data_IF_323865014150
#
_entry.id   IF_323865014150
#
_cell.length_a   1.000
_cell.length_b   1.000
_cell.length_c   1.000
_cell.angle_alpha   90.00
_cell.angle_beta   90.00
_cell.angle_gamma   90.00
#
_symmetry.space_group_name_H-M   'P 1'
#
loop_
_entity.id
_entity.type
_entity.pdbx_description
1 polymer ?
#
# COMPACT_ATOMS: atom_id res chain seq x y z
N UNK A 1 -17.52 -60.58 -32.82
CA UNK A 1 -17.90 -60.58 -31.32
C UNK A 1 -16.45 -59.83 -30.29
N UNK A 2 -16.56 -59.03 -29.37
CA UNK A 2 -15.44 -57.80 -29.61
C UNK A 2 -14.78 -57.11 -29.32
N UNK A 3 -15.90 -56.15 -29.04
CA UNK A 3 -14.72 -55.15 -28.18
C UNK A 3 -14.89 -54.81 -26.21
N UNK A 4 -14.20 -54.66 -25.42
CA UNK A 4 -13.20 -53.89 -25.77
C UNK A 4 -11.82 -54.46 -24.09
N UNK A 5 -10.80 -53.79 -24.16
CA UNK A 5 -9.72 -54.37 -23.17
C UNK A 5 -9.92 -52.63 -22.25
N UNK A 6 -10.56 -52.88 -21.13
CA UNK A 6 -10.31 -51.75 -20.40
C UNK A 6 -9.01 -51.81 -19.66
N UNK A 7 -8.37 -50.33 -19.84
CA UNK A 7 -6.49 -49.87 -19.35
C UNK A 7 -7.01 -49.51 -18.11
N UNK A 8 -6.48 -50.09 -17.23
CA UNK A 8 -7.21 -49.89 -15.51
C UNK A 8 -6.59 -48.50 -15.25
N UNK A 9 -7.35 -47.64 -14.87
CA UNK A 9 -7.08 -46.29 -14.18
C UNK A 9 -6.03 -46.28 -12.94
N UNK A 10 -6.08 -47.00 -12.40
CA UNK A 10 -5.00 -47.30 -11.23
C UNK A 10 -3.80 -47.64 -11.79
N UNK A 11 -2.92 -47.93 -12.74
CA UNK A 11 -1.76 -48.32 -13.53
C UNK A 11 -0.86 -46.66 -13.65
N UNK A 12 -2.71 -46.10 -14.22
CA UNK A 12 -2.00 -44.73 -14.78
C UNK A 12 -1.73 -43.65 -13.70
N UNK A 13 -2.30 -43.69 -12.64
CA UNK A 13 -1.79 -43.15 -11.14
C UNK A 13 -0.66 -43.30 -11.15
N UNK A 14 -0.39 -44.34 -10.84
CA UNK A 14 0.95 -44.70 -9.75
C UNK A 14 2.32 -43.88 -10.75
N UNK A 15 2.03 -44.57 -12.03
CA UNK A 15 3.20 -43.72 -13.09
C UNK A 15 3.15 -42.03 -13.26
N UNK A 16 2.04 -41.41 -12.86
CA UNK A 16 2.20 -40.27 -12.86
C UNK A 16 2.39 -39.36 -11.62
N UNK A 17 2.27 -40.59 -10.17
CA UNK A 17 3.11 -39.62 -9.44
C UNK A 17 4.59 -40.08 -9.26
N UNK A 18 4.81 -41.81 -10.34
CA UNK A 18 6.62 -41.70 -10.08
C UNK A 18 7.34 -40.16 -10.79
N UNK A 19 6.93 -40.29 -12.22
CA UNK A 19 7.29 -39.28 -13.47
C UNK A 19 7.36 -37.67 -12.41
N UNK A 20 6.25 -37.82 -11.48
CA UNK A 20 6.21 -36.20 -10.59
C UNK A 20 7.54 -36.07 -9.98
N UNK A 21 7.83 -37.45 -8.85
CA UNK A 21 8.78 -37.29 -8.25
C UNK A 21 10.18 -37.33 -8.57
N UNK A 22 10.07 -38.17 -9.53
CA UNK A 22 11.04 -37.43 -10.76
C UNK A 22 11.80 -36.86 -11.42
N UNK A 23 10.54 -35.90 -11.83
CA UNK A 23 10.90 -34.35 -11.99
C UNK A 23 11.10 -33.34 -10.69
N UNK A 24 10.72 -33.50 -9.83
CA UNK A 24 10.96 -33.30 -8.37
C UNK A 24 12.65 -33.29 -7.81
N UNK A 25 12.96 -34.50 -8.37
CA UNK A 25 14.37 -34.44 -7.68
C UNK A 25 15.42 -34.05 -9.03
N UNK A 26 15.11 -34.02 -10.19
CA UNK A 26 16.02 -33.38 -11.25
C UNK A 26 15.81 -31.69 -10.52
N UNK A 27 14.52 -31.06 -10.52
CA UNK A 27 14.60 -29.69 -9.78
C UNK A 27 15.80 -29.58 -8.62
N UNK A 28 15.40 -30.61 -7.83
CA UNK A 28 16.48 -30.63 -6.73
C UNK A 28 17.63 -30.23 -7.22
N UNK A 29 17.95 -31.22 -8.12
CA UNK A 29 19.65 -31.25 -8.12
C UNK A 29 20.06 -29.79 -8.68
N UNK A 30 18.87 -29.61 -9.87
CA UNK A 30 19.36 -27.95 -10.68
C UNK A 30 19.33 -27.51 -9.63
N UNK A 31 18.82 -27.17 -8.38
CA UNK A 31 18.73 -26.17 -7.51
C UNK A 31 20.02 -26.30 -6.63
N UNK A 32 20.60 -27.66 -6.34
CA UNK A 32 21.70 -27.80 -5.55
C UNK A 32 23.18 -27.38 -6.69
N UNK A 33 22.90 -27.71 -7.73
CA UNK A 33 24.01 -26.88 -9.30
C UNK A 33 24.12 -25.21 -9.08
N UNK A 34 22.81 -24.81 -9.33
CA UNK A 34 23.08 -23.50 -8.97
C UNK A 34 23.58 -22.81 -7.99
N UNK A 35 23.13 -23.47 -6.74
CA UNK A 35 23.66 -22.96 -4.84
C UNK A 35 24.78 -23.31 -5.10
N UNK A 36 25.29 -24.32 -5.37
CA UNK A 36 27.42 -24.62 -5.61
C UNK A 36 27.77 -23.46 -6.37
N UNK A 37 27.16 -23.28 -7.35
CA UNK A 37 28.11 -22.29 -8.61
C UNK A 37 27.55 -20.88 -7.51
N UNK A 38 27.00 -20.48 -7.28
CA UNK A 38 26.59 -19.00 -6.47
C UNK A 38 27.70 -19.43 -5.39
N UNK A 39 27.95 -19.74 -4.75
CA UNK A 39 28.29 -20.18 -3.61
C UNK A 39 30.06 -20.10 -4.07
N UNK A 40 30.42 -20.60 -5.03
CA UNK A 40 31.57 -20.61 -5.90
C UNK A 40 32.22 -19.02 -5.99
N UNK A 41 30.85 -18.71 -6.87
CA UNK A 41 31.58 -16.98 -7.34
C UNK A 41 31.48 -16.48 -6.06
N UNK A 42 31.33 -16.41 -4.79
CA UNK A 42 30.73 -15.16 -3.83
C UNK A 42 32.36 -15.97 -3.34
N UNK A 43 32.79 -17.10 -3.45
CA UNK A 43 34.19 -17.19 -2.67
C UNK A 43 35.36 -16.97 -3.45
N UNK A 44 34.78 -16.84 -4.65
CA UNK A 44 36.22 -15.94 -5.89
C UNK A 44 35.92 -14.60 -5.98
N UNK A 45 34.91 -13.69 -5.23
CA UNK A 45 35.00 -12.85 -5.32
C UNK A 45 35.50 -11.85 -4.81
N UNK A 46 36.73 -11.39 -5.71
CA UNK A 46 37.36 -10.21 -5.31
C UNK A 46 36.95 -8.58 -5.23
N UNK A 47 36.90 -8.13 -3.87
CA UNK A 47 35.82 -7.62 -3.50
C UNK A 47 37.05 -5.80 -4.25
N UNK A 48 38.27 -5.73 -3.92
CA UNK A 48 39.33 -4.60 -4.49
C UNK A 48 39.51 -4.82 -6.02
N UNK A 49 39.17 -6.21 -6.53
CA UNK A 49 39.39 -6.23 -8.05
C UNK A 49 38.24 -5.60 -8.64
N UNK A 50 36.60 -6.17 -7.72
CA UNK A 50 35.66 -5.55 -8.37
C UNK A 50 35.60 -3.86 -8.21
N UNK A 51 36.06 -3.28 -7.00
CA UNK A 51 36.02 -1.76 -7.21
C UNK A 51 37.08 -1.12 -7.96
N UNK A 52 37.47 -1.87 -7.97
CA UNK A 52 38.87 -1.03 -9.26
C UNK A 52 37.88 -1.16 -10.67
N UNK A 53 37.37 -2.02 -11.11
CA UNK A 53 36.51 -2.66 -12.33
C UNK A 53 35.28 -1.17 -12.00
N UNK A 54 34.98 -0.90 -11.02
CA UNK A 54 33.78 0.07 -10.99
C UNK A 54 34.28 1.54 -11.11
N UNK A 55 35.31 1.39 -10.65
CA UNK A 55 36.11 2.85 -10.36
C UNK A 55 36.97 3.29 -12.29
N UNK A 56 37.41 2.00 -12.84
CA UNK A 56 37.60 2.52 -14.35
C UNK A 56 36.45 2.69 -15.34
N UNK A 57 34.97 1.95 -14.84
CA UNK A 57 33.98 1.80 -15.83
C UNK A 57 33.44 3.05 -15.35
N UNK A 58 33.83 3.68 -14.27
CA UNK A 58 33.08 5.47 -13.71
C UNK A 58 34.26 6.58 -15.19
N UNK A 59 35.31 6.12 -14.63
CA UNK A 59 36.34 6.91 -15.46
C UNK A 59 36.08 6.92 -16.87
N UNK A 60 35.89 5.90 -17.35
CA UNK A 60 35.61 6.19 -19.17
C UNK A 60 34.25 6.04 -19.35
N UNK A 61 33.23 5.87 -18.10
CA UNK A 61 32.06 6.34 -18.40
C UNK A 61 31.68 8.40 -18.52
N UNK A 62 32.67 8.76 -17.73
CA UNK A 62 32.79 10.06 -17.96
C UNK A 62 33.85 10.92 -18.94
N UNK A 63 34.08 9.45 -19.68
CA UNK A 63 34.79 10.20 -20.58
C UNK A 63 34.07 9.93 -21.97
N UNK A 64 33.11 9.58 -22.18
CA UNK A 64 32.24 9.02 -23.53
C UNK A 64 31.15 9.96 -23.73
N UNK A 65 31.53 11.40 -23.24
CA UNK A 65 30.24 12.35 -23.80
C UNK A 65 30.48 12.97 -24.38
N UNK A 66 30.44 12.39 -25.87
CA UNK A 66 30.38 13.06 -27.29
C UNK A 66 30.57 14.66 -27.36
N UNK A 67 31.37 15.26 -27.37
CA UNK A 67 31.97 16.17 -28.04
C UNK A 67 31.86 16.78 -29.68
N UNK A 68 30.82 16.32 -29.45
CA UNK A 68 30.08 17.31 -31.11
C UNK A 68 30.34 18.37 -31.51
N UNK A 69 31.49 18.96 -32.38
CA UNK A 69 31.30 20.70 -32.47
C UNK A 69 30.50 21.30 -33.13
N UNK A 70 29.51 20.90 -33.71
CA UNK A 70 28.69 21.14 -34.83
C UNK A 70 27.09 21.43 -34.23
N UNK A 71 26.69 20.58 -32.79
CA UNK A 71 25.97 21.23 -31.88
C UNK A 71 25.70 22.28 -30.91
N UNK A 72 25.09 23.41 -31.60
CA UNK A 72 24.78 24.79 -31.71
C UNK A 72 23.31 24.70 -30.81
N UNK A 73 23.64 24.45 -29.29
CA UNK A 73 22.88 25.00 -28.47
C UNK A 73 22.08 26.30 -28.53
N UNK A 74 20.84 26.77 -28.30
CA UNK A 74 20.30 27.65 -28.59
C UNK A 74 20.59 28.44 -27.35
N UNK A 75 21.47 29.72 -27.67
CA UNK A 75 21.45 30.70 -26.26
C UNK A 75 20.17 30.98 -25.65
N UNK A 76 19.96 30.91 -24.62
CA UNK A 76 18.86 31.63 -23.51
C UNK A 76 19.07 33.06 -23.53
N UNK A 77 18.50 34.09 -23.97
CA UNK A 77 18.29 35.32 -24.05
C UNK A 77 18.18 35.68 -22.97
N UNK A 78 18.25 36.92 -21.94
CA UNK A 78 17.68 37.12 -20.78
C UNK A 78 16.63 37.79 -20.61
N UNK A 79 15.33 37.80 -20.48
CA UNK A 79 14.14 38.29 -20.81
C UNK A 79 14.51 39.49 -19.47
N UNK A 80 14.29 40.77 -20.28
CA UNK A 80 14.07 41.92 -19.32
C UNK A 80 13.77 41.56 -17.69
N UNK A 81 14.35 42.39 -16.43
CA UNK A 81 14.40 42.55 -15.29
C UNK A 81 12.85 42.94 -14.70
N UNK A 82 11.95 42.30 -14.60
CA UNK A 82 10.33 42.88 -14.14
C UNK A 82 10.82 42.82 -12.82
N UNK A 83 10.93 44.07 -12.48
CA UNK A 83 10.76 44.81 -11.36
C UNK A 83 9.56 44.16 -10.19
N UNK A 84 10.29 43.80 -8.69
CA UNK A 84 10.24 43.77 -7.44
C UNK A 84 10.02 44.77 -6.29
N UNK A 85 9.37 44.52 -6.05
CA UNK A 85 9.77 45.74 -4.21
C UNK A 85 10.87 45.64 -3.25
N UNK A 86 11.25 46.96 -2.95
CA UNK A 86 12.02 46.41 -1.63
C UNK A 86 11.62 46.24 -0.53
N UNK A 87 12.27 45.16 0.16
CA UNK A 87 12.09 44.54 1.30
C UNK A 87 13.51 45.65 2.09
N UNK A 88 12.64 46.52 2.96
CA UNK A 88 13.09 47.02 3.91
C UNK A 88 13.29 45.79 5.26
N UNK A 89 14.79 45.66 5.72
CA UNK A 89 14.74 44.52 6.70
C UNK A 89 15.76 43.75 6.47
N UNK A 90 17.37 44.16 7.06
CA UNK A 90 18.01 43.60 7.67
C UNK A 90 17.69 42.34 8.67
N UNK A 91 18.26 41.21 8.18
CA UNK A 91 18.83 40.50 9.19
C UNK A 91 19.04 39.19 8.39
N UNK A 92 20.68 38.80 8.62
CA UNK A 92 21.61 37.46 8.82
C UNK A 92 20.81 36.30 7.33
N UNK A 93 21.52 36.74 6.12
CA UNK A 93 21.90 36.25 4.77
C UNK A 93 23.57 36.17 4.76
N UNK A 94 24.60 35.42 5.34
CA UNK A 94 25.49 35.62 5.02
C UNK A 94 26.19 35.07 3.76
N UNK A 95 26.32 35.98 3.50
CA UNK A 95 27.49 36.58 2.16
C UNK A 95 28.09 35.76 1.64
N UNK A 96 27.83 34.81 0.28
CA UNK A 96 28.56 33.52 0.07
C UNK A 96 30.20 34.02 0.03
N UNK A 97 30.47 35.03 0.00
CA UNK A 97 31.85 35.38 -0.42
C UNK A 97 32.72 35.49 0.74
N UNK A 98 33.06 34.77 1.66
CA UNK A 98 34.04 35.36 2.96
C UNK A 98 34.47 33.41 3.28
N UNK A 99 33.67 32.62 2.82
CA UNK A 99 34.59 31.56 3.00
C UNK A 99 35.90 30.76 2.92
N UNK A 100 36.88 31.53 2.22
CA UNK A 100 37.66 31.11 1.47
C UNK A 100 39.20 31.97 2.12
N UNK A 101 39.72 31.27 3.20
CA UNK A 101 41.13 31.61 4.00
C UNK A 101 42.28 31.83 2.43
N UNK A 102 42.12 32.84 2.11
CA UNK A 102 43.65 33.50 1.07
C UNK A 102 44.80 32.72 1.51
N UNK A 103 45.55 31.89 2.06
CA UNK A 103 46.50 31.23 2.62
C UNK A 103 46.44 29.65 3.20
N UNK A 104 45.54 29.08 2.48
CA UNK A 104 44.70 27.71 2.64
C UNK A 104 44.65 27.50 1.05
N UNK A 105 45.23 25.76 0.70
CA UNK A 105 44.77 25.49 -0.23
C UNK A 105 43.42 25.08 -0.75
N UNK A 106 42.71 25.86 -1.48
CA UNK A 106 41.56 25.87 -2.02
C UNK A 106 40.54 24.62 -1.72
N UNK A 107 41.43 23.34 -2.18
CA UNK A 107 41.02 22.02 -2.53
C UNK A 107 41.27 21.47 -1.26
N UNK A 108 41.48 22.11 0.03
CA UNK A 108 41.84 21.88 1.00
C UNK A 108 40.23 22.09 1.75
N UNK A 109 39.94 22.90 1.59
CA UNK A 109 38.71 23.91 2.04
C UNK A 109 37.33 23.53 1.12
N UNK A 110 37.59 23.53 -0.11
CA UNK A 110 36.32 22.34 -0.86
C UNK A 110 36.35 20.85 -0.60
N UNK A 111 37.26 20.23 0.31
CA UNK A 111 37.39 18.96 0.90
C UNK A 111 36.56 18.85 2.08
N UNK A 112 36.75 20.01 2.72
CA UNK A 112 35.80 19.66 4.18
C UNK A 112 34.42 20.25 3.58
N UNK A 113 34.48 21.19 2.90
CA UNK A 113 33.22 21.10 2.67
C UNK A 113 32.29 20.05 1.90
N UNK A 114 32.80 19.33 1.05
CA UNK A 114 32.33 18.26 0.46
C UNK A 114 32.21 17.28 1.85
N UNK A 115 33.08 17.11 1.97
CA UNK A 115 32.64 15.97 3.82
C UNK A 115 32.02 16.36 4.33
N UNK A 116 31.52 17.32 4.64
CA UNK A 116 30.51 18.20 5.26
C UNK A 116 29.07 17.97 5.24
N UNK A 117 29.25 18.58 3.82
CA UNK A 117 27.93 18.33 2.55
C UNK A 117 27.37 16.69 2.62
N UNK A 118 28.79 15.76 2.09
CA UNK A 118 28.68 14.56 2.36
C UNK A 118 27.71 13.39 3.77
N UNK A 119 28.50 14.20 4.79
CA UNK A 119 27.68 13.88 5.82
C UNK A 119 26.73 14.12 6.25
N UNK A 120 26.15 15.13 5.98
CA UNK A 120 24.75 15.54 5.83
C UNK A 120 23.53 15.20 5.02
N UNK A 121 24.17 14.58 3.76
CA UNK A 121 23.73 13.23 2.97
C UNK A 121 23.69 12.12 3.39
N UNK A 122 24.33 11.48 4.11
CA UNK A 122 24.53 10.31 4.62
C UNK A 122 23.80 10.37 5.73
N UNK A 123 23.47 11.56 6.42
CA UNK A 123 22.66 11.21 7.61
C UNK A 123 21.37 11.08 7.25
N UNK A 124 21.10 12.31 6.32
CA UNK A 124 19.52 12.41 5.84
C UNK A 124 19.29 11.55 5.17
N UNK A 125 19.47 10.74 4.89
CA UNK A 125 20.04 9.47 3.76
C UNK A 125 19.18 8.15 5.00
N UNK A 126 20.11 7.92 5.89
CA UNK A 126 20.07 7.35 7.29
C UNK A 126 19.00 7.03 7.65
N UNK A 127 18.67 8.56 8.01
CA UNK A 127 17.36 8.50 8.97
C UNK A 127 15.84 8.19 7.90
N UNK A 128 16.20 8.87 6.71
CA UNK A 128 14.79 8.18 5.67
C UNK A 128 14.74 6.84 5.68
N UNK A 129 15.49 6.15 5.33
CA UNK A 129 16.04 4.76 5.52
C UNK A 129 15.50 4.32 6.65
N UNK A 130 15.57 4.50 7.89
CA UNK A 130 15.57 3.94 9.43
C UNK A 130 13.79 4.03 9.26
N UNK A 131 13.17 5.26 8.85
CA UNK A 131 12.33 5.54 9.11
C UNK A 131 11.21 4.58 7.81
N UNK A 132 11.33 4.41 6.44
CA UNK A 132 10.96 3.42 5.91
C UNK A 132 11.13 1.84 6.80
N UNK A 133 12.08 1.60 7.03
CA UNK A 133 12.62 0.74 7.82
C UNK A 133 11.16 0.43 9.00
N UNK A 134 10.79 1.11 9.58
CA UNK A 134 10.28 1.78 10.54
C UNK A 134 8.43 1.35 10.18
N UNK A 135 8.18 2.00 9.40
CA UNK A 135 7.01 1.95 8.28
C UNK A 135 6.73 0.55 7.81
N UNK A 136 7.56 -0.24 7.02
CA UNK A 136 7.87 -1.52 6.55
C UNK A 136 7.53 -2.45 7.97
N UNK A 137 7.58 -2.59 9.25
CA UNK A 137 7.77 -3.42 10.09
C UNK A 137 6.58 -3.45 10.69
N UNK A 138 5.95 -1.69 10.73
CA UNK A 138 4.94 -1.57 11.63
C UNK A 138 3.76 -2.47 10.61
N UNK A 139 3.60 -2.33 8.68
CA UNK A 139 3.01 -2.81 8.45
C UNK A 139 2.87 -4.22 8.19
N UNK A 140 3.66 -5.42 8.18
CA UNK A 140 3.87 -6.39 8.43
C UNK A 140 3.27 -7.20 9.77
N UNK A 141 3.70 -6.46 10.57
CA UNK A 141 3.09 -6.72 11.84
C UNK A 141 1.44 -6.93 11.75
N UNK A 142 0.95 -4.98 11.56
CA UNK A 142 -0.34 -5.57 11.04
C UNK A 142 -0.79 -6.30 10.66
N UNK A 143 -0.35 -6.49 8.48
CA UNK A 143 -0.79 -7.76 8.28
C UNK A 143 -0.62 -8.89 8.66
N UNK A 144 0.03 -9.43 9.33
CA UNK A 144 0.09 -10.99 10.38
C UNK A 144 -0.80 -11.21 11.61
N UNK A 145 -1.16 -10.22 11.99
CA UNK A 145 -2.15 -9.66 12.97
C UNK A 145 -3.69 -9.89 12.25
N UNK A 146 -4.11 -8.90 11.13
CA UNK A 146 -5.17 -8.80 10.74
C UNK A 146 -5.63 -10.11 9.79
N UNK A 147 -4.78 -10.75 9.16
CA UNK A 147 -4.55 -12.44 8.58
C UNK A 147 -4.93 -12.97 9.61
N UNK A 148 -4.41 -13.27 10.81
CA UNK A 148 -4.93 -14.61 12.08
C UNK A 148 -6.31 -14.12 12.38
N UNK A 149 -5.88 -12.79 12.43
CA UNK A 149 -7.63 -11.89 13.31
C UNK A 149 -8.96 -12.34 12.46
N UNK A 150 -8.63 -12.33 10.73
CA UNK A 150 -9.75 -12.80 9.61
C UNK A 150 -10.01 -13.78 9.67
N UNK A 151 -8.90 -15.21 9.58
CA UNK A 151 -8.86 -16.46 9.31
C UNK A 151 -9.74 -17.35 10.87
N UNK A 152 -9.47 -16.53 12.11
CA UNK A 152 -10.17 -16.65 13.50
C UNK A 152 -11.61 -16.49 12.95
N UNK A 153 -11.79 -15.21 12.70
CA UNK A 153 -13.77 -15.02 12.24
C UNK A 153 -13.88 -15.95 11.37
N UNK A 154 -13.35 -15.77 10.32
CA UNK A 154 -13.82 -17.14 9.16
C UNK A 154 -14.25 -17.87 9.41
N UNK A 155 -13.99 -18.52 11.28
CA UNK A 155 -14.47 -19.76 11.52
C UNK A 155 -15.10 -19.64 12.46
N UNK A 156 -15.64 -18.56 13.32
CA UNK A 156 -16.24 -18.48 13.98
C UNK A 156 -17.57 -17.87 14.00
N UNK A 157 -17.30 -16.77 12.58
CA UNK A 157 -18.50 -15.83 11.88
C UNK A 157 -19.49 -15.32 13.14
N UNK A 158 -19.25 -14.39 14.27
CA UNK A 158 -19.46 -13.61 15.23
C UNK A 158 -20.64 -12.97 14.63
N UNK A 159 -21.80 -12.72 15.74
CA UNK A 159 -22.39 -11.75 15.33
C UNK A 159 -22.18 -10.42 15.69
N UNK A 160 -22.19 -9.61 15.06
CA UNK A 160 -21.40 -7.75 14.73
C UNK A 160 -22.99 -7.37 15.78
N UNK A 161 -22.83 -6.86 17.37
CA UNK A 161 -24.06 -5.64 17.63
C UNK A 161 -23.97 -4.47 17.29
N UNK A 162 -23.23 -4.41 16.03
CA UNK A 162 -23.33 -2.78 15.66
C UNK A 162 -24.48 -2.64 14.69
N UNK A 163 -25.52 -1.19 14.52
CA UNK A 163 -26.27 -0.84 14.17
C UNK A 163 -25.84 0.29 13.37
N UNK A 164 -26.13 -0.25 11.66
CA UNK A 164 -25.69 0.93 10.21
C UNK A 164 -26.53 1.24 10.31
N UNK A 165 -27.06 2.91 10.64
CA UNK A 165 -27.96 3.88 10.05
C UNK A 165 -28.08 3.68 8.62
N UNK A 166 -29.02 3.60 7.83
CA UNK A 166 -28.92 4.26 6.17
C UNK A 166 -29.66 5.12 6.29
N UNK A 167 -30.76 5.42 6.80
CA UNK A 167 -31.80 6.54 7.03
C UNK A 167 -32.29 6.73 8.58
N UNK A 168 -32.71 7.70 8.58
CA UNK A 168 -33.41 8.65 10.31
C UNK A 168 -33.97 7.51 10.44
N UNK A 169 -35.05 6.80 9.73
CA UNK A 169 -35.83 5.71 10.34
C UNK A 169 -35.56 4.29 9.95
N UNK A 170 -34.71 4.13 9.04
CA UNK A 170 -33.88 2.74 8.68
C UNK A 170 -32.61 2.52 9.33
N UNK A 171 -32.26 1.13 9.94
CA UNK A 171 -31.15 0.93 10.98
C UNK A 171 -30.78 -0.95 10.16
N UNK A 172 -29.49 -0.97 9.55
CA UNK A 172 -29.06 -2.25 9.45
C UNK A 172 -28.28 -3.09 10.11
N UNK A 173 -29.10 -3.73 11.34
CA UNK A 173 -29.26 -4.59 12.51
C UNK A 173 -28.45 -6.03 12.04
N UNK A 174 -28.69 -6.52 13.17
CA UNK A 174 -28.23 -8.03 13.20
C UNK A 174 -27.67 -8.81 12.63
N UNK A 175 -25.93 -7.88 11.91
CA UNK A 175 -24.88 -8.57 10.99
C UNK A 175 -24.59 -9.62 11.71
N UNK A 176 -24.08 -10.50 10.59
CA UNK A 176 -23.47 -11.46 11.18
C UNK A 176 -21.59 -11.39 10.23
N UNK A 177 -20.67 -11.97 11.17
CA UNK A 177 -19.40 -11.68 9.68
C UNK A 177 -19.86 -13.09 8.97
N UNK A 178 -19.36 -12.76 7.29
CA UNK A 178 -19.87 -13.70 6.41
C UNK A 178 -18.72 -14.32 5.77
N UNK A 179 -17.36 -13.38 5.65
CA UNK A 179 -16.25 -13.58 5.05
C UNK A 179 -15.20 -12.73 5.36
N UNK A 180 -14.06 -12.42 5.51
CA UNK A 180 -12.91 -11.54 4.96
C UNK A 180 -11.68 -12.18 4.66
N UNK A 181 -11.14 -11.38 4.13
CA UNK A 181 -9.99 -11.00 3.57
C UNK A 181 -8.54 -10.01 3.79
N UNK A 182 -7.75 -10.90 4.04
CA UNK A 182 -6.39 -9.48 4.56
C UNK A 182 -5.17 -10.15 3.48
N UNK A 183 -4.66 -8.80 2.86
CA UNK A 183 -3.82 -8.74 1.86
C UNK A 183 -2.79 -7.45 1.85
N UNK A 184 -1.59 -7.68 1.05
CA UNK A 184 -0.56 -6.70 1.80
C UNK A 184 0.26 -6.70 0.16
N UNK A 185 0.75 -5.95 -0.21
CA UNK A 185 1.64 -5.36 -1.41
C UNK A 185 2.67 -4.94 -1.03
N UNK A 186 3.93 -4.90 -1.94
CA UNK A 186 5.30 -4.60 -1.63
C UNK A 186 5.15 -3.88 -3.42
N UNK A 187 6.10 -2.39 -2.40
CA UNK A 187 6.81 -1.90 -3.49
C UNK A 187 7.51 -2.85 -4.69
N UNK A 188 8.52 -2.15 -5.70
CA UNK A 188 9.33 -2.16 -6.35
C UNK A 188 10.51 -2.91 -5.88
N UNK A 189 11.17 -4.07 -6.52
CA UNK A 189 12.31 -3.95 -6.24
C UNK A 189 13.88 -3.08 -6.31
N UNK A 190 13.41 -2.39 -7.20
CA UNK A 190 14.19 -0.96 -6.92
C UNK A 190 13.97 0.11 -5.86
N UNK A 191 12.97 0.00 -5.19
CA UNK A 191 12.74 0.70 -4.32
C UNK A 191 12.54 0.24 -2.86
N UNK A 192 13.59 -0.77 -2.94
CA UNK A 192 13.48 -1.68 -1.58
C UNK A 192 12.66 -2.58 -1.49
N UNK A 193 11.72 -3.29 -1.94
CA UNK A 193 10.65 -4.25 -1.66
C UNK A 193 9.87 -3.90 -0.29
N UNK A 194 9.41 -2.85 -0.14
CA UNK A 194 8.55 -2.88 1.29
C UNK A 194 6.98 -2.62 1.32
N UNK A 195 6.63 -2.91 1.82
CA UNK A 195 4.86 -2.93 1.94
C UNK A 195 4.91 -1.66 2.18
N UNK A 196 3.77 -1.37 0.81
CA UNK A 196 3.44 -0.44 0.71
C UNK A 196 1.70 -0.16 1.33
N UNK A 197 0.72 -1.34 1.31
CA UNK A 197 -0.32 -1.26 1.23
C UNK A 197 -0.58 -2.90 1.96
N UNK A 198 -1.56 -2.54 3.14
CA UNK A 198 -1.73 -3.49 4.01
C UNK A 198 -3.50 -3.56 3.58
N UNK A 199 -4.37 -4.57 3.00
CA UNK A 199 -5.82 -4.16 3.06
C UNK A 199 -6.50 -5.50 3.98
N UNK A 200 -7.35 -4.73 4.33
CA UNK A 200 -8.45 -5.96 5.01
C UNK A 200 -9.55 -5.73 4.77
N UNK A 201 -10.63 -6.69 3.74
CA UNK A 201 -11.54 -6.09 3.47
C UNK A 201 -12.42 -7.90 4.08
N UNK A 202 -14.11 -7.38 4.06
CA UNK A 202 -14.62 -8.07 5.07
C UNK A 202 -16.27 -7.92 4.25
N UNK A 203 -17.19 -8.95 4.73
CA UNK A 203 -18.27 -8.92 4.64
C UNK A 203 -18.94 -9.14 5.33
N UNK A 204 -20.07 -8.77 5.69
CA UNK A 204 -20.71 -8.39 7.09
C UNK A 204 -22.48 -8.91 5.99
N UNK A 205 -23.09 -10.25 6.76
CA UNK A 205 -24.41 -10.58 6.19
C UNK A 205 -25.34 -10.20 7.61
N UNK A 206 -26.81 -10.17 6.95
CA UNK A 206 -27.87 -10.35 8.11
C UNK A 206 -28.77 -11.02 7.46
N UNK A 207 -29.98 -11.07 8.08
CA UNK A 207 -31.42 -12.34 7.63
C UNK A 207 -32.24 -11.50 7.21
N UNK A 208 -32.21 -10.43 7.67
CA UNK A 208 -33.83 -9.25 7.15
C UNK A 208 -33.93 -8.78 6.31
N UNK A 209 -34.01 -8.43 4.98
CA UNK A 209 -34.20 -7.53 3.95
C UNK A 209 -34.66 -6.72 4.21
N UNK A 210 -34.56 -5.04 3.82
CA UNK A 210 -35.16 -3.73 4.29
C UNK A 210 -35.71 -3.38 3.43
N UNK A 211 -36.68 -3.11 3.00
CA UNK A 211 -37.79 -2.79 2.66
C UNK A 211 -38.08 -0.99 2.71
N UNK A 212 -37.73 -0.29 1.77
CA UNK A 212 -37.71 0.99 1.48
C UNK A 212 -38.69 1.84 0.31
N UNK A 213 -39.62 2.34 0.34
CA UNK A 213 -40.47 2.72 -0.74
C UNK A 213 -40.04 4.54 -0.43
N UNK A 214 -39.85 5.04 -1.90
CA UNK A 214 -39.45 6.41 -2.17
C UNK A 214 -40.13 6.64 -3.34
N UNK A 215 -40.74 8.13 -3.44
CA UNK A 215 -41.34 9.06 -4.36
C UNK A 215 -40.72 9.93 -4.98
N UNK A 216 -40.65 10.19 -6.42
CA UNK A 216 -40.20 11.26 -7.30
C UNK A 216 -39.18 11.46 -7.40
N UNK A 217 -38.32 12.48 -7.55
CA UNK A 217 -37.07 12.86 -7.94
C UNK A 217 -35.84 12.52 -6.69
N UNK A 218 -36.33 12.44 -5.27
CA UNK A 218 -35.20 11.35 -4.57
C UNK A 218 -34.88 10.30 -4.82
N UNK A 219 -36.18 9.37 -5.66
CA UNK A 219 -35.27 8.22 -5.84
C UNK A 219 -34.06 8.02 -6.37
N UNK A 220 -33.61 8.97 -7.38
CA UNK A 220 -32.03 8.44 -8.42
C UNK A 220 -31.19 9.14 -7.00
N UNK A 221 -31.69 10.13 -6.32
CA UNK A 221 -30.01 10.20 -5.23
C UNK A 221 -30.39 9.25 -4.30
N UNK A 222 -31.26 8.80 -3.45
CA UNK A 222 -31.42 7.19 -2.92
C UNK A 222 -30.56 6.26 -3.54
N UNK A 223 -30.83 6.12 -5.04
CA UNK A 223 -29.89 4.92 -5.47
C UNK A 223 -28.68 5.54 -5.80
N UNK A 224 -28.02 6.54 -6.34
CA UNK A 224 -26.46 6.94 -6.12
C UNK A 224 -26.03 6.96 -4.47
N UNK A 225 -26.81 6.92 -3.42
CA UNK A 225 -26.55 6.88 -2.45
C UNK A 225 -25.84 5.70 -1.90
N UNK A 226 -26.71 4.65 -2.40
CA UNK A 226 -26.77 3.07 -2.17
C UNK A 226 -25.72 2.83 -2.40
N UNK A 227 -25.20 2.97 -3.71
CA UNK A 227 -24.55 2.71 -5.08
C UNK A 227 -22.77 3.17 -4.29
N UNK A 228 -23.29 4.61 -3.71
CA UNK A 228 -21.96 5.16 -2.65
C UNK A 228 -21.51 4.09 -1.34
N UNK A 229 -22.45 3.49 -1.17
CA UNK A 229 -22.41 2.69 0.29
C UNK A 229 -22.06 1.40 -0.04
N UNK A 230 -22.48 0.55 -1.47
CA UNK A 230 -21.45 -0.46 -2.23
C UNK A 230 -22.62 -1.29 -1.35
N UNK A 231 -24.05 -0.94 -1.22
CA UNK A 231 -24.78 -1.98 -0.63
C UNK A 231 -25.37 -2.77 -1.98
N UNK A 232 -26.05 -4.04 -1.87
CA UNK A 232 -26.59 -4.44 -2.19
C UNK A 232 -28.10 -4.38 -2.85
N UNK A 233 -28.74 -3.84 -3.45
CA UNK A 233 -30.32 -3.51 -3.50
C UNK A 233 -30.98 -3.92 -4.84
N UNK A 234 -32.20 -4.36 -4.57
CA UNK A 234 -33.07 -4.57 -5.64
C UNK A 234 -34.55 -3.01 -6.14
N UNK A 235 -34.07 -2.59 -6.88
CA UNK A 235 -35.09 -1.55 -7.51
C UNK A 235 -36.49 -1.89 -8.27
N UNK A 236 -37.39 -1.82 -7.52
CA UNK A 236 -38.85 -2.31 -8.20
C UNK A 236 -39.43 -0.97 -8.67
N UNK A 237 -38.86 0.03 -9.93
CA UNK A 237 -39.40 1.37 -10.14
C UNK A 237 -40.53 1.16 -10.82
N UNK A 238 -41.80 1.67 -10.18
CA UNK A 238 -43.26 1.77 -10.96
C UNK A 238 -43.47 3.31 -11.68
N UNK A 239 -43.36 3.33 -12.83
CA UNK A 239 -43.66 4.55 -13.64
C UNK A 239 -45.06 4.29 -13.81
N UNK A 240 -45.87 5.38 -14.01
CA UNK A 240 -46.77 6.46 -13.87
C UNK A 240 -47.32 5.96 -15.55
N UNK A 241 -48.48 6.08 -16.10
CA UNK A 241 -49.18 6.49 -17.10
C UNK A 241 -48.75 7.09 -18.22
N UNK A 242 -47.72 8.52 -18.17
CA UNK A 242 -46.82 9.26 -18.50
C UNK A 242 -45.70 9.33 -18.39
N UNK A 243 -45.19 7.68 -18.28
CA UNK A 243 -43.21 7.06 -18.03
C UNK A 243 -42.52 8.10 -17.22
N UNK A 244 -43.39 8.61 -16.15
CA UNK A 244 -42.60 9.49 -15.19
C UNK A 244 -42.65 8.50 -13.80
N UNK A 245 -41.75 8.10 -13.47
CA UNK A 245 -41.00 7.01 -12.08
C UNK A 245 -41.55 7.89 -11.29
N UNK A 246 -43.14 7.26 -10.53
CA UNK A 246 -43.58 7.94 -9.53
C UNK A 246 -43.72 7.52 -8.49
N UNK A 247 -43.38 6.49 -8.21
CA UNK A 247 -42.50 5.44 -6.81
C UNK A 247 -41.55 4.23 -7.30
N UNK A 248 -40.77 4.18 -6.34
CA UNK A 248 -39.65 2.88 -6.36
C UNK A 248 -39.54 2.14 -5.14
N UNK A 249 -39.81 1.03 -4.92
CA UNK A 249 -39.88 0.09 -3.68
C UNK A 249 -37.78 -0.25 -4.01
N UNK A 250 -37.71 0.11 -3.37
CA UNK A 250 -35.82 -0.48 -2.81
C UNK A 250 -36.07 -1.76 -1.82
N UNK A 251 -35.68 -3.19 -2.30
CA UNK A 251 -34.89 -3.84 -1.54
C UNK A 251 -34.07 -4.23 -0.84
N UNK A 252 -32.85 -3.78 -0.18
CA UNK A 252 -31.95 -3.70 0.48
C UNK A 252 -31.61 -5.01 0.98
N UNK A 253 -30.63 -5.36 0.47
CA UNK A 253 -30.14 -6.87 1.25
C UNK A 253 -29.02 -6.32 2.34
N UNK A 254 -29.29 -7.26 3.68
CA UNK A 254 -28.57 -6.66 4.68
C UNK A 254 -26.82 -7.20 4.43
N UNK A 255 -26.26 -6.85 3.33
CA UNK A 255 -24.87 -7.05 3.34
C UNK A 255 -24.27 -5.89 2.84
N UNK A 256 -23.05 -5.78 3.78
CA UNK A 256 -22.25 -4.75 3.70
C UNK A 256 -20.70 -5.13 3.74
N UNK A 257 -20.28 -4.95 2.31
CA UNK A 257 -19.08 -4.42 2.26
C UNK A 257 -18.05 -3.60 2.97
N UNK A 258 -17.62 -4.16 3.85
CA UNK A 258 -16.43 -3.01 4.58
C UNK A 258 -14.88 -3.51 4.25
N UNK A 259 -14.20 -2.32 4.01
CA UNK A 259 -12.62 -1.74 3.38
C UNK A 259 -11.67 -1.39 4.31
N UNK A 260 -10.75 -1.86 4.85
CA UNK A 260 -9.71 -1.10 5.30
C UNK A 260 -8.32 -1.16 4.66
N UNK A 261 -7.95 -0.02 4.51
CA UNK A 261 -6.68 0.25 4.01
C UNK A 261 -5.70 0.49 4.54
N UNK A 262 -4.94 0.41 4.84
CA UNK A 262 -3.17 0.66 5.07
C UNK A 262 -2.06 1.16 4.66
N UNK A 263 -1.96 2.43 4.00
CA UNK A 263 -1.29 2.88 3.32
C UNK A 263 0.03 3.34 3.59
N UNK A 264 1.47 3.35 3.31
CA UNK A 264 2.47 4.06 3.47
C UNK A 264 2.42 4.95 2.43
N UNK A 265 3.13 6.03 3.64
CA UNK A 265 3.49 7.62 2.63
C UNK A 265 4.94 7.47 3.19
N UNK A 266 5.81 7.47 2.63
CA UNK A 266 7.61 7.40 2.87
C UNK A 266 7.51 8.73 2.31
N UNK A 267 6.86 9.33 1.74
CA UNK A 267 7.34 10.97 1.72
C UNK A 267 6.99 11.31 3.29
N UNK A 268 6.17 11.48 3.72
CA UNK A 268 5.65 11.61 5.29
C UNK A 268 6.11 11.30 6.43
N UNK A 269 6.47 9.64 6.20
CA UNK A 269 6.85 8.69 6.91
C UNK A 269 5.70 8.39 7.52
N UNK A 270 4.56 8.58 7.36
CA UNK A 270 2.91 8.15 8.02
C UNK A 270 2.78 7.14 7.44
N UNK A 271 1.53 6.52 7.92
CA UNK A 271 0.67 5.28 7.63
C UNK A 271 -0.58 5.83 7.57
N UNK A 272 -1.31 6.18 6.42
CA UNK A 272 -2.66 6.50 6.09
C UNK A 272 -4.00 5.26 5.94
N UNK A 273 -4.65 5.05 7.20
CA UNK A 273 -5.88 4.44 7.14
C UNK A 273 -7.11 4.75 6.69
N UNK A 274 -7.10 4.07 5.24
CA UNK A 274 -8.39 4.50 4.67
C UNK A 274 -9.23 3.39 4.89
N UNK A 275 -10.60 3.81 5.42
CA UNK A 275 -11.70 2.17 5.65
C UNK A 275 -13.07 2.87 5.09
N UNK A 276 -13.53 2.40 4.64
CA UNK A 276 -15.03 2.53 4.25
C UNK A 276 -16.25 1.48 4.42
N UNK A 277 -17.10 1.65 5.05
CA UNK A 277 -17.95 0.82 5.85
C UNK A 277 -17.39 0.32 7.35
N UNK A 278 -16.91 1.27 7.85
CA UNK A 278 -16.14 -0.08 8.96
C UNK A 278 -17.11 0.56 10.26
N UNK A 279 -17.23 1.59 10.80
CA UNK A 279 -18.05 2.31 12.05
C UNK A 279 -18.91 2.30 11.40
N UNK A 280 -19.48 3.68 10.66
CA UNK A 280 -20.85 3.66 9.45
C UNK A 280 -20.95 3.71 8.63
N UNK A 281 -21.75 3.69 7.62
CA UNK A 281 -21.57 3.93 6.39
C UNK A 281 -21.26 5.29 5.87
N UNK A 282 -19.93 5.09 4.96
CA UNK A 282 -19.38 6.04 4.44
C UNK A 282 -17.62 5.88 4.35
N UNK A 283 -17.03 6.72 4.32
CA UNK A 283 -15.80 6.68 4.03
C UNK A 283 -14.70 7.64 5.51
N UNK A 284 -13.61 7.43 6.35
CA UNK A 284 -13.23 7.40 6.77
C UNK A 284 -11.55 7.47 6.39
N UNK A 285 -10.94 8.51 6.80
CA UNK A 285 -9.09 8.29 6.49
C UNK A 285 -8.56 8.92 7.98
N UNK A 286 -7.44 8.10 8.80
CA UNK A 286 -6.78 8.52 9.66
C UNK A 286 -5.36 8.61 9.09
N UNK A 287 -4.41 9.35 9.59
CA UNK A 287 -2.80 9.62 9.56
C UNK A 287 -2.41 9.08 10.58
N UNK A 288 -1.96 7.89 11.13
CA UNK A 288 -1.15 7.32 11.64
C UNK A 288 0.23 7.25 11.85
N UNK A 289 1.11 7.69 12.96
CA UNK A 289 2.89 7.23 13.12
C UNK A 289 3.07 5.52 13.34
N UNK A 290 4.02 4.88 12.71
CA UNK A 290 4.69 3.66 12.79
C UNK A 290 4.92 3.60 13.90
N UNK A 291 4.81 4.14 14.84
CA UNK A 291 5.58 3.65 16.40
C UNK A 291 4.24 3.22 17.20
N UNK A 292 3.20 4.14 17.05
CA UNK A 292 1.89 3.59 17.36
C UNK A 292 1.31 2.37 16.96
N UNK A 293 1.42 1.88 16.09
CA UNK A 293 0.95 0.86 15.61
C UNK A 293 1.50 -0.18 16.75
N UNK A 294 1.29 -0.74 17.70
CA UNK A 294 1.93 -1.77 18.73
C UNK A 294 0.81 -2.47 18.70
N UNK A 295 0.59 -3.44 19.99
CA UNK A 295 -0.46 -4.69 20.20
C UNK A 295 -1.61 -4.03 20.55
N UNK A 296 -1.13 -3.02 21.18
CA UNK A 296 -3.38 -2.28 22.41
C UNK A 296 -3.69 -1.84 21.42
N UNK A 297 -3.00 -0.88 20.35
CA UNK A 297 -3.73 -0.35 19.11
C UNK A 297 -4.81 -1.40 17.79
N UNK A 298 -3.89 -2.59 17.62
CA UNK A 298 -4.06 -3.99 16.46
C UNK A 298 -5.36 -4.43 17.62
N UNK A 299 -5.21 -4.78 18.83
CA UNK A 299 -6.37 -5.22 19.33
C UNK A 299 -7.38 -4.29 19.36
N UNK A 300 -7.56 -3.08 20.06
CA UNK A 300 -8.82 -2.32 20.01
C UNK A 300 -9.15 -1.91 18.14
N UNK A 301 -8.47 -1.90 17.22
CA UNK A 301 -9.00 -2.11 15.76
C UNK A 301 -9.39 -3.32 16.11
N UNK A 302 -9.24 -4.77 16.26
CA UNK A 302 -10.01 -6.12 16.32
C UNK A 302 -11.55 -5.62 16.80
N UNK A 303 -11.46 -4.97 18.10
CA UNK A 303 -12.54 -4.82 19.07
C UNK A 303 -13.61 -3.87 18.58
N UNK A 304 -12.95 -3.02 17.20
CA UNK A 304 -13.25 -1.69 16.96
C UNK A 304 -14.31 -2.63 15.28
N UNK A 305 -13.78 -3.44 14.81
CA UNK A 305 -14.04 -4.43 13.65
C UNK A 305 -15.28 -5.27 14.36
N UNK A 306 -15.11 -5.61 14.96
CA UNK A 306 -16.16 -6.87 16.10
C UNK A 306 -17.59 -5.84 17.02
N UNK A 307 -17.30 -4.54 17.11
CA UNK A 307 -18.47 -3.64 17.29
C UNK A 307 -18.40 -3.39 18.32
N UNK A 308 -17.60 -4.01 19.79
CA UNK A 308 -17.36 -3.62 20.89
C UNK A 308 -16.32 -2.64 21.20
N UNK A 309 -16.83 -2.12 22.20
CA UNK A 309 -16.22 -0.95 22.90
C UNK A 309 -14.43 -1.02 22.70
N UNK A 310 -14.25 -0.42 22.32
CA UNK A 310 -12.90 0.28 21.82
C UNK A 310 -12.03 1.72 21.79
N UNK A 311 -10.82 1.88 22.34
CA UNK A 311 -10.45 3.04 22.10
C UNK A 311 -9.81 3.84 20.67
N UNK A 312 -10.01 2.82 20.07
CA UNK A 312 -9.08 3.19 18.16
C UNK A 312 -9.02 4.54 18.15
N UNK A 313 -10.46 5.32 18.08
CA UNK A 313 -10.22 6.57 17.64
C UNK A 313 -9.52 7.61 18.57
N UNK A 314 -9.51 7.33 20.02
CA UNK A 314 -8.99 8.39 20.99
C UNK A 314 -7.33 8.06 20.77
N UNK A 315 -7.24 6.62 20.35
CA UNK A 315 -5.78 6.70 20.11
C UNK A 315 -5.03 7.11 18.64
N UNK A 316 -5.86 6.95 17.88
CA UNK A 316 -5.48 7.83 16.52
C UNK A 316 -5.78 9.24 16.82
N UNK A 317 -6.71 9.90 17.33
CA UNK A 317 -6.29 10.96 17.37
C UNK A 317 -5.57 12.35 18.44
N UNK A 318 -4.96 11.32 19.02
CA UNK A 318 -4.04 11.68 19.97
C UNK A 318 -2.64 12.33 19.53
N UNK A 319 -2.67 11.02 18.37
CA UNK A 319 -1.03 11.37 17.62
C UNK A 319 -0.62 12.77 16.81
#
# INVERSE_FOLDING_TARGET
MSNPKDSDPSSAIIDAIRAKRERKSAIAEDIAAIEASLLADIETFDLDAAEQRARNEQQTSTGAGLVDPSLVFPTIAPAKPATSPEPDGADDAEDPTQLFDPRGSLLSQLRQQAEHRQREQHSAKAERTAINESIDRALKRLFFYLHDFVQQLNILKPAIPRPYPLTDEQVLGSLAWAEGFADYRTQSQAAGALVELVSCTYRLAGGESLHIQRDGPVVERFRSLLFDYGLRFNCKESKNERRYTERADFEIQPEISVNARWRADFDKGLIILDARNLERLGSLSYAIRPQALDQAMLDDFGRLVLGLPNRFREQVTRQ
#
